data_IF_075404672260
#
_entry.id   IF_075404672260
#
_cell.length_a   1.000
_cell.length_b   1.000
_cell.length_c   1.000
_cell.angle_alpha   90.00
_cell.angle_beta   90.00
_cell.angle_gamma   90.00
#
_symmetry.space_group_name_H-M   'P 1'
#
loop_
_entity.id
_entity.type
_entity.pdbx_description
1 polymer ?
#
# COMPACT_ATOMS: atom_id res chain seq x y z
N UNK A 1 6.65 -20.63 13.19
CA UNK A 1 6.50 -20.97 12.16
C UNK A 1 5.76 -19.82 11.23
N UNK A 2 5.82 -18.73 11.63
CA UNK A 2 5.59 -17.33 10.83
C UNK A 2 6.21 -16.71 10.20
N UNK A 3 7.53 -17.13 9.96
CA UNK A 3 9.11 -16.54 9.54
C UNK A 3 8.88 -17.06 7.94
N UNK A 4 8.51 -18.60 7.94
CA UNK A 4 8.31 -18.79 6.60
C UNK A 4 7.03 -18.38 5.91
N UNK A 5 5.67 -18.07 6.80
CA UNK A 5 4.79 -17.46 5.96
C UNK A 5 4.81 -16.08 5.90
N UNK A 6 6.07 -15.34 6.72
CA UNK A 6 6.18 -13.62 6.38
C UNK A 6 7.25 -13.48 5.07
N UNK A 7 7.79 -14.53 4.93
CA UNK A 7 8.60 -14.61 3.68
C UNK A 7 7.81 -15.00 2.33
N UNK A 8 7.36 -15.95 2.53
CA UNK A 8 6.17 -15.70 1.14
C UNK A 8 5.48 -14.66 0.93
N UNK A 9 4.87 -14.05 2.02
CA UNK A 9 4.17 -13.11 2.20
C UNK A 9 4.85 -11.83 1.47
N UNK A 10 5.79 -11.70 1.71
CA UNK A 10 7.10 -10.59 1.02
C UNK A 10 7.41 -10.96 0.15
N UNK A 11 7.65 -11.85 -0.57
CA UNK A 11 7.91 -12.63 -1.73
C UNK A 11 6.58 -12.48 -2.93
N UNK A 12 5.47 -12.41 -2.63
CA UNK A 12 3.99 -12.14 -3.17
C UNK A 12 3.77 -10.93 -3.20
N UNK A 13 4.07 -10.79 -2.49
CA UNK A 13 4.25 -8.80 -2.32
C UNK A 13 5.06 -8.17 -3.44
N UNK A 14 6.41 -8.20 -3.22
CA UNK A 14 7.58 -7.83 -3.96
C UNK A 14 7.34 -8.39 -5.62
N UNK A 15 6.83 -9.89 -5.68
CA UNK A 15 6.42 -9.93 -7.27
C UNK A 15 5.73 -8.90 -7.32
N UNK A 16 4.08 -9.15 -6.86
CA UNK A 16 3.22 -8.30 -7.61
C UNK A 16 3.75 -6.46 -7.60
N UNK A 17 4.62 -5.94 -6.75
CA UNK A 17 5.16 -4.37 -7.56
C UNK A 17 6.08 -4.71 -8.55
N UNK A 18 6.79 -6.00 -8.91
CA UNK A 18 7.43 -5.97 -10.06
C UNK A 18 5.91 -6.11 -11.44
N UNK A 19 5.49 -6.79 -11.03
CA UNK A 19 4.61 -6.97 -12.56
C UNK A 19 3.71 -5.70 -12.26
N UNK A 20 3.06 -5.34 -11.78
CA UNK A 20 2.23 -4.26 -11.69
C UNK A 20 3.37 -2.64 -12.48
N UNK A 21 4.67 -3.14 -12.73
CA UNK A 21 5.24 -1.95 -12.83
C UNK A 21 5.14 -0.56 -11.90
N UNK A 22 4.94 -0.41 -10.74
CA UNK A 22 4.80 0.57 -9.71
C UNK A 22 6.33 0.68 -9.31
N UNK A 23 7.01 -0.35 -9.79
CA UNK A 23 8.86 0.43 -9.71
C UNK A 23 9.34 1.62 -11.19
N UNK A 24 8.80 1.26 -11.91
CA UNK A 24 8.81 2.47 -12.80
C UNK A 24 8.15 3.96 -11.88
N UNK A 25 9.10 4.85 -12.32
CA UNK A 25 8.80 6.06 -11.32
C UNK A 25 7.95 7.14 -12.94
N UNK A 26 8.33 6.64 -14.39
CA UNK A 26 7.01 7.10 -15.61
C UNK A 26 6.08 7.02 -15.66
N UNK A 27 5.97 5.64 -14.64
CA UNK A 27 3.88 5.67 -14.27
C UNK A 27 3.55 6.29 -13.31
N UNK A 28 4.06 6.55 -11.89
CA UNK A 28 3.84 6.68 -11.06
C UNK A 28 3.45 8.67 -11.57
N UNK A 29 4.85 9.03 -12.29
CA UNK A 29 4.22 9.96 -12.78
C UNK A 29 3.13 10.56 -13.75
N UNK A 30 3.04 9.81 -14.56
CA UNK A 30 2.10 9.89 -16.14
C UNK A 30 0.78 9.72 -15.13
N UNK A 31 0.54 9.20 -14.46
CA UNK A 31 -0.76 8.75 -13.25
C UNK A 31 -1.02 10.34 -12.63
N UNK A 32 0.15 11.13 -12.00
CA UNK A 32 -0.17 12.10 -11.55
C UNK A 32 -0.52 13.07 -12.61
N UNK A 33 0.06 13.05 -13.49
CA UNK A 33 -0.16 13.92 -14.87
C UNK A 33 -1.57 14.31 -15.46
N UNK A 34 -2.06 14.78 -14.36
CA UNK A 34 -3.95 14.98 -15.55
C UNK A 34 -3.94 15.70 -16.46
N UNK A 35 -3.02 16.36 -17.14
CA UNK A 35 -2.80 17.72 -18.04
C UNK A 35 -2.20 17.59 -19.22
N UNK A 36 -1.26 16.37 -19.23
CA UNK A 36 -0.28 15.49 -20.21
C UNK A 36 -0.89 14.00 -20.01
N UNK A 37 0.57 13.13 -20.26
CA UNK A 37 0.16 11.88 -20.71
C UNK A 37 -0.37 10.76 -19.65
N UNK A 38 -1.63 11.07 -19.47
CA UNK A 38 -2.52 10.76 -18.03
C UNK A 38 -2.64 8.83 -18.52
N UNK A 39 -1.99 8.03 -17.57
CA UNK A 39 -2.03 6.56 -17.44
C UNK A 39 -3.04 6.22 -16.52
N UNK A 40 -3.89 5.67 -16.85
CA UNK A 40 -4.89 5.55 -15.43
C UNK A 40 -4.59 3.92 -14.75
N UNK A 41 -4.08 3.10 -15.40
CA UNK A 41 -3.54 2.16 -15.55
C UNK A 41 -2.90 1.93 -13.48
N UNK A 42 -2.22 2.77 -13.32
CA UNK A 42 -1.85 2.94 -11.77
C UNK A 42 -3.36 3.12 -10.85
N UNK A 43 -4.75 3.59 -11.38
CA UNK A 43 -5.48 3.70 -10.37
C UNK A 43 -6.25 2.31 -10.38
N UNK A 44 -6.09 0.92 -11.33
CA UNK A 44 -6.60 0.08 -11.60
C UNK A 44 -6.03 -0.70 -10.37
N UNK A 45 -4.86 -0.70 -10.44
CA UNK A 45 -3.73 -1.50 -9.50
C UNK A 45 -3.98 -0.70 -7.92
N UNK A 46 -4.36 0.45 -7.46
CA UNK A 46 -4.28 1.25 -6.24
C UNK A 46 -6.14 0.79 -5.85
N UNK A 47 -6.76 0.29 -6.67
CA UNK A 47 -8.05 0.44 -6.84
C UNK A 47 -8.38 -0.89 -6.44
N UNK A 48 -8.10 -1.89 -7.32
CA UNK A 48 -8.14 -3.27 -7.08
C UNK A 48 -7.45 -3.89 -5.40
N UNK A 49 -5.81 -3.31 -5.12
CA UNK A 49 -5.72 -3.46 -3.73
C UNK A 49 -6.51 -3.04 -2.74
N UNK A 50 -6.84 -1.51 -2.71
CA UNK A 50 -8.20 -1.01 -1.45
C UNK A 50 -9.31 -1.87 -1.45
N UNK A 51 -9.43 -2.56 -3.05
CA UNK A 51 -10.78 -3.38 -2.71
C UNK A 51 -10.64 -4.64 -1.99
N UNK A 52 -9.47 -5.90 -2.52
CA UNK A 52 -9.14 -6.23 -1.84
C UNK A 52 -8.99 -6.30 -0.72
N UNK A 53 -8.29 -5.49 0.29
CA UNK A 53 -7.71 -5.22 1.18
C UNK A 53 -8.94 -4.62 2.28
N UNK A 54 -10.07 -4.02 1.48
CA UNK A 54 -11.72 -3.71 2.25
C UNK A 54 -12.17 -4.85 2.68
N UNK A 55 -12.36 -5.70 1.52
CA UNK A 55 -12.87 -7.26 1.47
C UNK A 55 -12.32 -7.97 2.58
N UNK A 56 -10.75 -8.59 2.48
CA UNK A 56 -10.10 -8.85 3.17
C UNK A 56 -10.38 -8.83 4.83
N UNK A 57 -10.31 -7.42 5.47
CA UNK A 57 -10.74 -6.85 6.79
C UNK A 57 -11.73 -7.17 7.15
N UNK A 58 -12.74 -6.91 5.97
CA UNK A 58 -14.51 -7.98 6.59
C UNK A 58 -14.26 -9.11 7.34
N UNK A 59 -13.65 -10.13 6.38
CA UNK A 59 -13.70 -11.50 6.91
C UNK A 59 -12.39 -12.00 7.33
N UNK A 60 -11.31 -11.31 8.04
CA UNK A 60 -10.61 -11.44 8.79
C UNK A 60 -10.88 -10.99 10.18
N UNK A 61 -11.44 -9.74 10.19
CA UNK A 61 -12.23 -9.18 11.45
C UNK A 61 -13.68 -9.52 12.10
N UNK A 62 -14.14 -10.78 11.19
CA UNK A 62 -15.02 -11.48 12.03
C UNK A 62 -14.51 -12.87 12.61
N UNK A 63 -13.39 -12.85 12.08
CA UNK A 63 -12.58 -14.44 13.32
C UNK A 63 -12.03 -13.58 14.53
N UNK A 64 -12.45 -14.67 15.80
CA UNK A 64 -12.13 -14.20 16.65
C UNK A 64 -10.33 -14.22 17.15
N UNK A 65 -9.33 -15.16 15.91
CA UNK A 65 -8.05 -14.35 15.82
C UNK A 65 -7.51 -14.79 15.06
N UNK A 66 -6.27 -14.16 14.70
CA UNK A 66 -5.40 -14.60 13.51
C UNK A 66 -5.36 -16.16 13.41
N UNK A 67 -5.09 -16.43 11.47
CA UNK A 67 -4.84 -17.52 11.59
C UNK A 67 -3.17 -17.99 11.77
N UNK A 68 -2.25 -16.89 11.65
CA UNK A 68 -0.99 -16.98 11.74
C UNK A 68 -0.99 -15.73 12.75
N UNK A 69 -0.70 -16.08 14.19
CA UNK A 69 -0.49 -15.11 15.29
C UNK A 69 -0.89 -15.45 16.36
N UNK A 70 -0.99 -14.62 17.41
CA UNK A 70 -1.66 -14.60 19.19
C UNK A 70 -2.84 -13.98 18.99
N UNK A 71 -2.27 -12.61 18.47
CA UNK A 71 -3.46 -11.45 18.27
C UNK A 71 -3.74 -10.75 17.22
N UNK A 72 -4.92 -9.99 17.24
CA UNK A 72 -5.00 -8.77 16.38
C UNK A 72 -4.39 -7.57 16.92
N UNK A 73 -3.29 -6.66 16.20
CA UNK A 73 -2.73 -5.72 17.20
C UNK A 73 -3.39 -4.50 15.96
N UNK A 74 -4.21 -4.05 16.53
CA UNK A 74 -5.73 -3.12 16.12
C UNK A 74 -4.85 -1.99 16.88
N UNK A 75 -4.87 -0.77 16.03
CA UNK A 75 -4.94 1.09 16.46
C UNK A 75 -6.03 0.61 17.56
N UNK A 76 -5.39 1.42 18.92
CA UNK A 76 -6.95 1.89 19.92
C UNK A 76 -7.47 2.75 19.64
N UNK A 77 -6.46 4.21 19.24
CA UNK A 77 -6.74 5.15 19.32
C UNK A 77 -7.54 5.56 17.45
N UNK A 78 -8.68 6.42 17.86
CA UNK A 78 -9.40 7.13 17.21
C UNK A 78 -9.60 8.33 16.75
N UNK A 79 -8.91 8.99 17.54
CA UNK A 79 -8.93 10.46 17.44
C UNK A 79 -7.83 10.61 15.98
N UNK A 80 -8.65 11.54 15.57
CA UNK A 80 -7.82 12.44 14.44
C UNK A 80 -6.98 13.61 14.82
N UNK A 81 -5.74 13.68 15.21
CA UNK A 81 -5.18 14.27 15.90
C UNK A 81 -4.32 15.27 14.22
N UNK A 82 -3.89 16.58 14.79
CA UNK A 82 -3.36 17.11 14.02
C UNK A 82 -2.01 16.03 12.99
N UNK A 83 -1.06 15.49 14.11
CA UNK A 83 -0.19 14.56 13.66
C UNK A 83 -0.45 13.23 12.56
N UNK A 84 -1.75 13.03 12.70
CA UNK A 84 -2.60 12.03 11.74
C UNK A 84 -2.42 12.78 10.16
N UNK A 85 -3.33 14.23 10.68
CA UNK A 85 -3.13 14.37 9.22
C UNK A 85 -2.01 15.27 8.19
N UNK A 86 -0.98 15.52 9.71
CA UNK A 86 0.03 16.42 8.80
C UNK A 86 0.90 15.43 8.47
N UNK A 87 1.55 14.46 9.33
CA UNK A 87 2.77 13.25 9.16
C UNK A 87 1.82 13.18 7.41
N UNK A 88 0.78 11.63 7.55
CA UNK A 88 0.60 11.10 5.82
C UNK A 88 0.40 12.62 4.80
N UNK A 89 0.04 13.74 4.98
CA UNK A 89 0.26 15.48 4.08
C UNK A 89 1.30 15.18 3.50
N UNK A 90 2.43 15.86 4.67
CA UNK A 90 4.18 15.86 4.02
C UNK A 90 4.93 14.77 3.36
N UNK A 91 4.49 13.62 3.89
CA UNK A 91 5.10 12.17 3.38
C UNK A 91 4.43 12.00 2.05
N UNK A 92 2.98 12.44 1.86
CA UNK A 92 2.74 12.06 0.16
C UNK A 92 3.05 13.17 -1.06
N UNK A 93 3.19 14.20 -0.13
CA UNK A 93 3.45 15.46 -1.09
C UNK A 93 4.99 15.31 -1.69
N UNK A 94 5.70 14.65 -0.37
CA UNK A 94 7.31 14.17 -0.78
C UNK A 94 7.50 13.00 -1.71
N UNK A 95 6.36 12.31 -1.86
CA UNK A 95 6.29 11.40 -2.73
C UNK A 95 5.70 11.27 -4.24
N UNK A 96 4.89 12.37 -4.26
CA UNK A 96 4.34 12.74 -5.49
C UNK A 96 5.30 13.32 -6.01
N UNK A 97 6.25 13.73 -5.32
CA UNK A 97 6.97 15.36 -6.29
C UNK A 97 8.28 14.11 -6.47
N UNK A 98 8.58 13.63 -5.84
CA UNK A 98 10.07 12.12 -6.67
C UNK A 98 9.50 10.72 -7.40
N UNK A 99 7.95 11.09 -7.75
CA UNK A 99 7.95 9.90 -8.51
C UNK A 99 8.14 8.09 -7.96
N UNK A 100 8.32 8.32 -7.07
CA UNK A 100 8.15 7.17 -6.21
C UNK A 100 7.44 6.24 -6.53
N UNK A 101 7.24 4.90 -5.87
CA UNK A 101 6.07 4.09 -4.78
C UNK A 101 6.80 3.92 -3.64
N UNK A 102 6.38 4.21 -2.22
CA UNK A 102 7.41 3.87 -1.13
C UNK A 102 7.76 2.69 -0.80
N UNK A 103 6.96 1.22 -1.57
CA UNK A 103 7.74 0.04 -1.31
C UNK A 103 8.88 0.01 -2.24
N UNK A 104 8.39 0.32 -3.59
CA UNK A 104 10.03 0.32 -4.60
C UNK A 104 10.62 1.38 -4.43
N UNK A 105 10.67 2.28 -3.75
CA UNK A 105 11.40 3.63 -3.21
C UNK A 105 12.51 2.85 -2.30
N UNK A 106 12.14 2.01 -1.55
CA UNK A 106 13.16 1.17 -0.81
C UNK A 106 14.00 0.35 -1.04
N UNK A 107 13.85 -0.13 -2.32
CA UNK A 107 14.49 -0.99 -3.12
C UNK A 107 15.23 -0.54 -4.45
N UNK A 108 14.97 0.95 -4.91
CA UNK A 108 15.26 1.81 -5.59
C UNK A 108 16.39 2.04 -5.56
#
# INVERSE_FOLDING_TARGET
MSFLVNLLLGLLFGIGLVVSGMSDPAKVLNFLDLFGSWDPSLALVIGSAVLITFLGYRLVLKRDAPIVGGTFHLPARKDIDARVLTGPAIFGVGWGLGGFCPGPALTA
#
